data_IF_136363654762
#
_entry.id   IF_136363654762
#
_cell.length_a   1.000
_cell.length_b   1.000
_cell.length_c   1.000
_cell.angle_alpha   90.00
_cell.angle_beta   90.00
_cell.angle_gamma   90.00
#
_symmetry.space_group_name_H-M   'P 1'
#
loop_
_entity.id
_entity.type
_entity.pdbx_description
1 polymer ?
#
# COMPACT_ATOMS: atom_id res chain seq x y z
N UNK A 1 -5.42 -25.59 49.84
CA UNK A 1 -6.13 -24.27 49.81
C UNK A 1 -7.44 -24.54 49.05
N UNK A 2 -8.46 -24.00 49.81
CA UNK A 2 -9.90 -23.32 49.76
C UNK A 2 -10.28 -24.12 48.28
N UNK A 3 -11.24 -24.37 48.38
CA UNK A 3 -12.98 -24.77 48.82
C UNK A 3 -13.74 -23.53 48.29
N UNK A 4 -15.08 -24.30 48.01
CA UNK A 4 -16.62 -24.08 47.37
C UNK A 4 -17.00 -23.25 46.67
N UNK A 5 -18.10 -23.02 45.83
CA UNK A 5 -19.11 -23.89 46.40
C UNK A 5 -20.29 -23.24 45.34
N UNK A 6 -21.11 -23.90 44.72
CA UNK A 6 -22.40 -23.59 43.97
C UNK A 6 -23.25 -22.73 44.64
N UNK A 7 -23.91 -21.96 43.87
CA UNK A 7 -25.13 -21.15 43.96
C UNK A 7 -25.14 -20.09 43.33
N UNK A 8 -26.76 -19.28 42.73
CA UNK A 8 -28.03 -19.54 42.95
C UNK A 8 -28.50 -19.29 41.53
N UNK A 9 -29.40 -19.37 41.21
CA UNK A 9 -30.65 -19.42 40.29
C UNK A 9 -30.78 -17.46 40.04
N UNK A 10 -31.07 -16.65 38.71
CA UNK A 10 -32.45 -16.11 38.92
C UNK A 10 -33.34 -16.60 37.34
N UNK A 11 -34.22 -17.74 36.88
CA UNK A 11 -34.47 -17.47 36.47
C UNK A 11 -35.49 -15.55 36.53
N UNK A 12 -35.31 -15.13 35.44
CA UNK A 12 -36.33 -13.67 34.82
C UNK A 12 -37.47 -13.88 33.97
N UNK A 13 -39.10 -14.30 34.48
CA UNK A 13 -40.02 -14.30 33.61
C UNK A 13 -40.05 -13.14 33.22
N UNK A 14 -40.16 -13.04 31.45
CA UNK A 14 -41.00 -12.47 31.08
C UNK A 14 -42.08 -12.41 30.02
N UNK A 15 -43.73 -11.99 30.63
CA UNK A 15 -44.64 -12.04 30.13
C UNK A 15 -44.76 -12.35 28.62
N UNK A 16 -45.80 -13.53 28.42
CA UNK A 16 -46.57 -14.10 27.15
C UNK A 16 -47.15 -12.65 27.12
N UNK A 17 -47.46 -12.50 25.21
CA UNK A 17 -47.99 -11.65 24.38
C UNK A 17 -48.37 -12.97 23.06
N UNK A 18 -49.26 -12.97 23.76
CA UNK A 18 -50.22 -13.88 22.27
C UNK A 18 -50.24 -12.97 21.55
N UNK A 19 -50.37 -12.97 20.00
CA UNK A 19 -51.16 -12.81 19.03
C UNK A 19 -50.55 -13.25 17.55
N UNK A 20 -51.61 -14.27 17.48
CA UNK A 20 -51.91 -14.63 16.25
C UNK A 20 -52.15 -13.98 14.71
N UNK A 21 -51.29 -14.18 14.14
CA UNK A 21 -51.65 -13.91 12.72
C UNK A 21 -50.35 -13.93 12.21
N UNK A 22 -49.87 -14.86 10.73
CA UNK A 22 -50.45 -15.25 9.73
C UNK A 22 -49.61 -15.39 8.69
N UNK A 23 -49.53 -16.29 7.89
CA UNK A 23 -48.89 -16.80 6.46
C UNK A 23 -47.66 -16.24 6.24
N UNK A 24 -46.63 -17.75 5.76
CA UNK A 24 -46.29 -17.89 4.52
C UNK A 24 -44.71 -17.46 4.20
N UNK A 25 -44.38 -18.65 3.14
CA UNK A 25 -43.04 -18.04 2.37
C UNK A 25 -41.69 -18.49 2.79
N UNK A 26 -41.06 -19.22 2.32
CA UNK A 26 -40.14 -19.55 1.57
C UNK A 26 -38.68 -20.33 2.64
N UNK A 27 -38.60 -21.49 2.51
CA UNK A 27 -36.83 -21.80 2.32
C UNK A 27 -35.84 -21.36 1.30
N UNK A 28 -35.31 -20.48 2.23
CA UNK A 28 -33.35 -19.93 1.16
C UNK A 28 -32.45 -19.91 2.50
N UNK A 29 -32.29 -21.55 2.47
CA UNK A 29 -30.99 -21.45 2.62
C UNK A 29 -29.92 -21.10 2.33
N UNK A 30 -29.69 -20.01 3.42
CA UNK A 30 -28.46 -18.55 3.03
C UNK A 30 -27.27 -19.01 2.67
N UNK A 31 -26.76 -18.74 0.96
CA UNK A 31 -25.63 -18.45 0.56
C UNK A 31 -24.90 -18.33 1.93
N UNK A 32 -23.40 -19.60 1.99
CA UNK A 32 -21.94 -19.31 1.79
C UNK A 32 -21.37 -17.85 1.53
N UNK A 33 -21.28 -16.81 2.78
CA UNK A 33 -20.77 -15.59 2.78
C UNK A 33 -19.39 -16.24 2.49
N UNK A 34 -19.12 -16.06 1.26
CA UNK A 34 -17.54 -15.76 0.99
C UNK A 34 -17.67 -13.61 1.10
N UNK A 35 -16.64 -13.95 2.39
CA UNK A 35 -16.44 -12.91 2.68
C UNK A 35 -15.49 -12.62 1.59
N UNK A 36 -15.48 -10.92 1.79
CA UNK A 36 -14.73 -10.34 0.24
C UNK A 36 -13.23 -9.93 1.15
N UNK A 37 -12.24 -10.39 0.89
CA UNK A 37 -10.85 -10.13 0.97
C UNK A 37 -10.69 -8.49 0.42
N UNK A 38 -11.08 -8.19 1.36
CA UNK A 38 -10.62 -6.43 1.58
C UNK A 38 -9.15 -6.48 0.85
N UNK A 39 -8.81 -6.12 -0.90
CA UNK A 39 -7.81 -5.43 -1.30
C UNK A 39 -7.34 -4.63 -0.72
N UNK A 40 -6.05 -4.26 -0.01
CA UNK A 40 -5.61 -2.69 0.81
C UNK A 40 -5.64 -1.89 -0.56
N UNK A 41 -6.29 -0.97 -1.09
CA UNK A 41 -5.88 -0.04 -1.90
C UNK A 41 -4.25 0.71 -1.58
N UNK A 42 -3.44 0.20 -2.62
CA UNK A 42 -2.38 0.75 -2.56
C UNK A 42 -2.29 1.99 -2.75
N UNK A 43 -1.96 3.52 -1.75
CA UNK A 43 -2.17 4.34 -2.33
C UNK A 43 -0.81 4.72 -3.00
N UNK A 44 -1.06 4.92 -4.93
CA UNK A 44 0.18 5.58 -5.48
C UNK A 44 0.57 6.55 -4.98
N UNK A 45 1.63 7.23 -4.48
CA UNK A 45 1.93 7.92 -3.92
C UNK A 45 2.68 8.52 -5.13
N UNK A 46 1.99 9.64 -5.74
CA UNK A 46 2.46 10.59 -6.70
C UNK A 46 3.71 11.41 -5.60
N UNK A 47 4.78 11.18 -6.66
CA UNK A 47 5.64 12.11 -6.41
C UNK A 47 5.77 13.43 -6.78
N UNK A 48 6.69 14.28 -5.80
CA UNK A 48 6.72 16.07 -6.51
C UNK A 48 7.42 15.83 -7.91
N UNK A 49 6.88 17.05 -8.50
CA UNK A 49 6.70 17.39 -9.95
C UNK A 49 8.36 18.35 -10.03
N UNK A 50 8.51 19.29 -9.15
CA UNK A 50 9.70 19.73 -8.29
C UNK A 50 10.11 19.79 -7.13
N UNK A 51 11.50 19.12 -6.76
CA UNK A 51 12.19 18.86 -6.00
C UNK A 51 13.71 18.99 -5.79
N UNK A 52 14.04 19.44 -4.91
CA UNK A 52 16.08 18.88 -4.68
C UNK A 52 16.39 17.34 -4.50
N UNK A 53 17.21 17.50 -5.53
CA UNK A 53 17.41 15.68 -5.59
C UNK A 53 18.85 16.20 -3.71
N UNK A 54 18.40 15.24 -3.18
CA UNK A 54 19.57 14.54 -1.95
C UNK A 54 20.46 13.49 -1.84
N UNK A 55 20.10 12.49 -2.53
CA UNK A 55 20.63 11.20 -2.94
C UNK A 55 20.38 10.55 -3.86
N UNK A 56 21.14 10.13 -4.32
CA UNK A 56 20.68 9.08 -5.71
C UNK A 56 21.74 7.54 -5.56
N UNK A 57 21.47 6.77 -5.46
CA UNK A 57 21.71 5.05 -5.07
C UNK A 57 21.62 4.52 -5.90
N UNK A 58 22.64 4.40 -7.10
CA UNK A 58 22.34 2.95 -7.87
C UNK A 58 22.13 1.52 -6.94
N UNK A 59 21.46 1.20 -6.62
CA UNK A 59 20.85 -0.17 -6.46
C UNK A 59 20.86 -1.20 -7.55
N UNK A 60 20.26 -2.33 -6.83
CA UNK A 60 20.48 -3.34 -7.58
C UNK A 60 19.09 -3.71 -8.51
N UNK A 61 17.77 -3.12 -8.16
CA UNK A 61 16.97 -3.09 -9.37
C UNK A 61 16.36 -2.21 -9.65
N UNK A 62 16.90 -0.91 -8.88
CA UNK A 62 16.18 0.44 -9.53
C UNK A 62 17.52 1.93 -8.96
N UNK A 63 17.20 2.62 -9.97
CA UNK A 63 17.89 4.28 -8.80
C UNK A 63 17.19 4.14 -8.35
N UNK A 64 17.93 4.50 -6.87
CA UNK A 64 17.06 5.06 -5.59
C UNK A 64 17.23 6.60 -5.88
N UNK A 65 16.27 7.58 -5.69
CA UNK A 65 16.84 9.13 -5.13
C UNK A 65 16.05 9.70 -3.90
N UNK A 66 16.64 10.29 -3.53
CA UNK A 66 15.73 11.22 -2.44
C UNK A 66 15.12 12.61 -2.88
N UNK A 67 14.29 12.86 -2.63
CA UNK A 67 13.70 14.26 -2.72
C UNK A 67 13.19 15.10 -1.26
N UNK A 68 13.27 16.19 -2.13
CA UNK A 68 12.55 16.77 -0.92
C UNK A 68 12.32 18.29 -1.94
N UNK A 69 10.88 18.36 -1.78
CA UNK A 69 9.78 19.03 -2.23
C UNK A 69 9.77 20.45 -1.90
N UNK A 70 9.30 21.29 -2.37
CA UNK A 70 9.17 22.95 -2.03
C UNK A 70 8.59 23.01 -0.93
N UNK A 71 7.72 22.30 -0.41
CA UNK A 71 7.26 22.49 1.27
C UNK A 71 8.24 22.10 2.05
N UNK A 72 9.17 21.31 1.55
CA UNK A 72 9.75 20.88 2.55
C UNK A 72 10.02 19.32 3.01
N UNK A 73 8.54 18.45 2.50
CA UNK A 73 8.54 17.04 2.33
C UNK A 73 9.56 16.36 1.78
N UNK A 74 9.77 15.49 2.37
CA UNK A 74 11.06 14.31 2.02
C UNK A 74 10.50 13.47 1.25
N UNK A 75 10.89 12.64 0.44
CA UNK A 75 11.03 11.25 -0.01
C UNK A 75 11.64 10.50 -0.29
N UNK A 76 11.98 9.34 0.33
CA UNK A 76 12.75 8.72 0.33
C UNK A 76 12.62 7.53 -0.68
N UNK A 77 13.98 6.96 -1.27
CA UNK A 77 13.72 5.65 -2.35
C UNK A 77 12.88 6.02 -2.73
N UNK A 78 12.96 6.77 -3.76
CA UNK A 78 12.17 6.73 -5.35
C UNK A 78 12.60 6.46 -6.10
N UNK A 79 12.25 5.20 -6.67
CA UNK A 79 12.31 4.64 -8.28
C UNK A 79 12.96 5.39 -9.27
N UNK A 80 13.74 5.53 -9.79
CA UNK A 80 13.98 5.58 -11.18
C UNK A 80 15.00 5.07 -11.80
N UNK A 81 14.86 5.93 -12.98
CA UNK A 81 15.54 4.89 -14.61
C UNK A 81 17.32 4.92 -14.09
N UNK A 82 17.78 4.02 -14.47
CA UNK A 82 18.93 4.01 -14.59
C UNK A 82 20.00 4.78 -14.81
N UNK A 83 19.47 5.19 -16.05
CA UNK A 83 20.14 7.12 -16.43
C UNK A 83 20.37 7.95 -15.66
N UNK A 84 19.15 7.94 -14.74
CA UNK A 84 19.20 9.23 -14.04
C UNK A 84 20.62 8.75 -13.02
N UNK A 85 20.85 7.37 -12.23
CA UNK A 85 22.17 7.34 -11.76
C UNK A 85 23.57 7.18 -12.78
N UNK A 86 23.34 7.38 -13.72
CA UNK A 86 24.41 7.33 -14.53
C UNK A 86 24.90 8.76 -14.90
N UNK A 87 24.07 9.82 -14.41
CA UNK A 87 24.35 11.29 -14.38
C UNK A 87 24.14 12.08 -13.10
N UNK A 88 24.41 10.57 -11.81
CA UNK A 88 24.21 11.55 -10.45
C UNK A 88 25.35 12.52 -10.08
N UNK A 89 26.05 12.99 -10.92
CA UNK A 89 27.04 14.62 -11.10
C UNK A 89 26.53 15.61 -11.20
N UNK A 90 25.48 15.55 -12.30
CA UNK A 90 24.37 16.27 -12.75
C UNK A 90 23.57 16.55 -11.92
N UNK A 91 22.99 16.11 -11.17
CA UNK A 91 21.48 16.02 -10.46
C UNK A 91 21.75 16.44 -9.21
N UNK A 92 22.66 15.68 -8.52
CA UNK A 92 22.87 15.65 -7.00
C UNK A 92 22.86 17.45 -6.72
N UNK A 93 22.19 17.23 -5.81
CA UNK A 93 21.71 18.73 -4.79
C UNK A 93 21.37 20.27 -6.00
N UNK A 94 20.56 19.79 -6.93
CA UNK A 94 19.97 20.49 -7.86
C UNK A 94 18.74 20.21 -7.48
N UNK A 95 17.97 21.86 -8.18
CA UNK A 95 16.32 21.89 -8.61
C UNK A 95 16.16 20.90 -9.93
N UNK A 96 15.47 20.04 -9.43
CA UNK A 96 15.04 19.30 -11.01
C UNK A 96 13.24 19.55 -10.97
N UNK A 97 12.89 19.43 -12.48
CA UNK A 97 11.62 19.21 -12.80
C UNK A 97 11.75 17.27 -12.92
N UNK A 98 10.72 16.33 -12.37
CA UNK A 98 10.73 15.54 -12.50
C UNK A 98 9.56 14.63 -13.33
N UNK A 99 9.22 14.17 -14.42
CA UNK A 99 8.20 13.15 -15.06
C UNK A 99 8.73 11.93 -14.69
N UNK A 100 7.55 11.56 -14.22
CA UNK A 100 7.34 10.02 -14.57
C UNK A 100 6.53 9.10 -14.78
N UNK A 101 6.68 7.87 -14.73
CA UNK A 101 6.28 7.26 -15.63
C UNK A 101 6.19 5.65 -15.30
N UNK A 102 5.11 4.76 -15.98
CA UNK A 102 5.46 3.64 -15.55
C UNK A 102 6.38 2.60 -15.80
N UNK A 103 7.13 1.63 -15.20
CA UNK A 103 8.14 1.09 -15.42
C UNK A 103 8.13 -0.76 -14.71
N UNK A 104 8.92 -1.39 -15.51
CA UNK A 104 9.30 -2.46 -14.77
C UNK A 104 10.77 -3.34 -14.03
N UNK A 105 10.26 -3.39 -12.49
CA UNK A 105 11.59 -3.50 -11.70
C UNK A 105 11.06 -4.83 -11.58
N UNK A 106 12.63 -5.99 -11.84
CA UNK A 106 12.28 -7.36 -11.21
C UNK A 106 12.70 -7.23 -9.86
N UNK A 107 12.00 -8.46 -8.94
CA UNK A 107 12.30 -8.94 -8.15
C UNK A 107 13.46 -9.23 -7.40
N UNK A 108 14.35 -9.21 -8.04
CA UNK A 108 15.66 -9.98 -7.85
C UNK A 108 17.23 -9.49 -9.09
N UNK A 109 18.22 -9.88 -8.77
CA UNK A 109 19.51 -9.92 -9.77
C UNK A 109 19.84 -10.95 -10.19
N UNK A 110 19.43 -12.21 -9.80
CA UNK A 110 19.71 -13.37 -10.47
C UNK A 110 18.94 -14.43 -11.43
N UNK A 111 19.26 -15.48 -12.11
CA UNK A 111 18.54 -16.63 -12.51
C UNK A 111 17.78 -17.41 -11.56
N UNK A 112 17.10 -17.11 -10.69
CA UNK A 112 15.82 -18.16 -10.50
C UNK A 112 15.57 -18.96 -9.33
N UNK A 113 14.51 -18.61 -8.42
CA UNK A 113 13.31 -18.19 -9.10
C UNK A 113 12.86 -16.81 -9.53
N UNK A 114 13.21 -15.71 -10.02
CA UNK A 114 13.52 -14.43 -9.98
C UNK A 114 12.13 -14.23 -11.62
N UNK A 115 10.80 -14.63 -10.77
CA UNK A 115 9.79 -14.86 -11.84
C UNK A 115 8.33 -13.81 -11.96
N UNK A 116 8.94 -12.46 -10.97
CA UNK A 116 8.19 -11.69 -10.81
C UNK A 116 8.33 -10.01 -11.31
N UNK A 117 8.37 -10.07 -12.08
CA UNK A 117 8.24 -8.09 -12.55
C UNK A 117 7.48 -7.44 -11.86
N UNK A 118 7.56 -6.03 -11.15
CA UNK A 118 6.52 -5.29 -10.52
C UNK A 118 6.23 -4.00 -11.32
N UNK A 119 4.88 -3.79 -11.96
CA UNK A 119 5.11 -2.45 -12.51
C UNK A 119 4.87 -1.28 -11.36
N UNK A 120 5.89 -0.37 -11.16
CA UNK A 120 5.95 0.40 -10.82
C UNK A 120 5.89 2.04 -11.68
N UNK A 121 5.55 2.90 -10.77
CA UNK A 121 5.99 4.26 -11.13
C UNK A 121 6.91 4.50 -10.71
N UNK A 122 7.89 4.53 -11.87
CA UNK A 122 9.34 5.66 -11.68
C UNK A 122 9.62 6.74 -12.16
N UNK A 123 10.79 7.29 -11.71
CA UNK A 123 11.20 8.91 -12.45
C UNK A 123 11.67 8.32 -14.22
N UNK A 124 10.93 8.88 -14.77
CA UNK A 124 11.72 8.50 -16.48
C UNK A 124 12.63 9.47 -16.50
N UNK A 125 11.97 10.53 -16.40
CA UNK A 125 12.80 12.54 -17.04
C UNK A 125 13.39 13.45 -15.68
N UNK A 126 14.40 13.24 -16.01
CA UNK A 126 15.26 14.40 -14.70
C UNK A 126 15.76 15.68 -15.04
N UNK A 127 15.22 16.75 -15.08
CA UNK A 127 15.96 18.01 -15.68
C UNK A 127 16.31 19.36 -15.03
N UNK A 128 17.61 19.80 -15.20
CA UNK A 128 17.61 21.00 -14.15
C UNK A 128 17.15 22.13 -14.42
N UNK A 129 16.50 22.39 -13.33
CA UNK A 129 15.71 23.55 -13.60
C UNK A 129 16.84 24.49 -12.80
N UNK A 130 17.32 25.94 -13.91
CA UNK A 130 18.11 27.12 -13.19
C UNK A 130 17.28 28.36 -12.81
#
# INVERSE_FOLDING_TARGET
MLAQSQKLMKDQKIPFCLSLIGLSVSVFALNFFLTPTAVLAQKSVKGPQIATVKSIENGDNACYVTLVDQKGKTYQSVYANFDICAREKTFLNKKVRLSYGQGKINDCQSAEPCGKSKQVTLITKMQVIR
#
